data_IF_221890766640
#
_entry.id   IF_221890766640
#
_cell.length_a   1.000
_cell.length_b   1.000
_cell.length_c   1.000
_cell.angle_alpha   90.00
_cell.angle_beta   90.00
_cell.angle_gamma   90.00
#
_symmetry.space_group_name_H-M   'P 1'
#
loop_
_entity.id
_entity.type
_entity.pdbx_description
1 polymer ?
#
# COMPACT_ATOMS: atom_id res chain seq x y z
N UNK A 1 -7.82 0.56 1.53
CA UNK A 1 -7.87 -0.71 1.06
C UNK A 1 -6.25 -0.67 1.84
N UNK A 2 -5.66 -1.72 2.43
CA UNK A 2 -4.33 -1.54 2.91
C UNK A 2 -3.02 -2.94 1.97
N UNK A 3 -2.21 -2.53 1.14
CA UNK A 3 -1.26 -3.70 0.35
C UNK A 3 -0.33 -4.07 1.05
N UNK A 4 -0.15 -4.89 2.37
CA UNK A 4 0.50 -5.52 2.79
C UNK A 4 2.09 -6.17 2.41
N UNK A 5 3.01 -5.45 2.18
CA UNK A 5 4.36 -5.99 1.84
C UNK A 5 3.70 -5.89 -0.04
N UNK A 6 3.45 -4.98 -0.25
CA UNK A 6 3.33 -4.40 -1.74
C UNK A 6 4.15 -3.51 -2.66
N UNK A 7 5.54 -3.86 -1.88
CA UNK A 7 7.09 -3.66 -2.30
C UNK A 7 6.72 -2.12 -3.01
N UNK A 8 7.24 -1.81 -4.09
CA UNK A 8 6.70 -0.14 -5.08
C UNK A 8 5.67 0.08 -5.19
N UNK A 9 4.35 -1.31 -4.67
CA UNK A 9 2.81 -0.47 -5.06
C UNK A 9 2.51 -1.05 -6.28
N UNK A 10 3.46 -2.06 -6.79
CA UNK A 10 2.82 -2.49 -8.32
C UNK A 10 1.32 -3.06 -8.58
N UNK A 11 1.15 -4.00 -7.46
CA UNK A 11 -0.30 -4.26 -7.47
C UNK A 11 -1.23 -3.37 -6.58
N UNK A 12 -1.45 -2.36 -6.02
CA UNK A 12 -1.75 -1.11 -5.37
C UNK A 12 -2.25 -0.32 -6.85
N UNK A 13 -1.59 0.27 -7.81
CA UNK A 13 -1.69 1.08 -9.34
C UNK A 13 -2.52 0.20 -9.76
N UNK A 14 -2.06 -0.67 -10.22
CA UNK A 14 -3.48 -1.45 -11.09
C UNK A 14 -4.55 -1.92 -10.46
N UNK A 15 -4.61 -2.09 -8.88
CA UNK A 15 -5.78 -1.86 -8.47
C UNK A 15 -6.82 -0.66 -8.12
N UNK A 16 -5.97 1.01 -8.31
CA UNK A 16 -6.77 2.26 -8.31
C UNK A 16 -7.25 2.57 -9.30
N UNK A 17 -6.38 2.04 -10.63
CA UNK A 17 -6.73 2.25 -11.83
C UNK A 17 -8.05 1.76 -12.08
N UNK A 18 -7.92 -0.13 -11.58
CA UNK A 18 -9.52 -0.58 -12.15
C UNK A 18 -10.45 -0.52 -11.18
N UNK A 19 -9.95 0.60 -10.23
CA UNK A 19 -11.19 0.77 -8.98
C UNK A 19 -11.43 2.37 -8.73
N UNK A 20 -11.87 3.20 -9.30
CA UNK A 20 -11.36 4.61 -9.57
C UNK A 20 -11.87 5.37 -8.34
N UNK A 21 -12.55 4.28 -7.37
CA UNK A 21 -13.14 5.38 -5.94
C UNK A 21 -12.23 4.36 -4.73
N UNK A 22 -11.46 3.66 -5.10
CA UNK A 22 -10.67 3.08 -4.12
C UNK A 22 -9.43 3.66 -4.21
N UNK A 23 -9.30 4.43 -2.47
CA UNK A 23 -7.98 4.60 -2.08
C UNK A 23 -7.12 3.09 -1.32
N UNK A 24 -5.52 3.32 -1.65
CA UNK A 24 -5.00 2.32 -0.98
C UNK A 24 -3.38 3.32 -0.71
N UNK A 25 -3.43 2.24 0.57
CA UNK A 25 -2.13 2.63 1.24
C UNK A 25 -1.16 1.27 1.21
N UNK A 26 0.30 0.89 0.66
CA UNK A 26 1.44 0.27 0.47
C UNK A 26 2.01 0.33 2.20
N UNK A 27 1.90 -0.82 2.62
CA UNK A 27 2.83 -1.00 3.79
C UNK A 27 4.03 -1.69 3.73
N UNK A 28 4.98 -1.08 3.98
CA UNK A 28 6.34 -1.92 3.68
C UNK A 28 7.00 -1.23 4.34
N UNK A 29 8.49 -1.86 4.62
CA UNK A 29 9.92 -1.59 5.30
C UNK A 29 10.07 0.12 4.57
N UNK A 30 11.27 0.78 5.36
CA UNK A 30 11.49 1.69 5.10
C UNK A 30 12.43 1.61 3.93
N UNK A 31 13.12 0.74 3.61
CA UNK A 31 14.19 0.39 2.93
C UNK A 31 13.84 0.30 1.11
N UNK A 32 12.49 -0.65 1.79
CA UNK A 32 12.02 -0.99 0.53
C UNK A 32 11.15 0.40 -0.63
N UNK A 33 10.75 1.35 0.51
CA UNK A 33 9.96 2.25 -0.15
C UNK A 33 10.94 3.72 -0.50
N UNK A 34 11.70 3.62 -0.15
CA UNK A 34 12.91 4.95 -0.04
C UNK A 34 12.97 5.51 -1.32
N UNK A 35 12.41 6.82 -1.03
CA UNK A 35 12.61 8.05 -2.18
C UNK A 35 11.29 7.77 -3.40
N UNK A 36 10.41 6.70 -2.80
CA UNK A 36 8.41 6.63 -3.49
C UNK A 36 7.98 8.12 -3.10
N UNK A 37 7.24 8.07 -4.37
CA UNK A 37 6.07 9.37 -3.85
C UNK A 37 4.85 8.54 -4.08
N UNK A 38 4.16 9.23 -3.51
CA UNK A 38 2.58 8.93 -3.56
C UNK A 38 1.94 9.82 -4.36
N UNK A 39 0.39 9.99 -4.32
CA UNK A 39 -0.18 10.64 -5.05
C UNK A 39 -1.84 10.47 -4.13
N UNK A 40 -2.88 11.28 -4.52
CA UNK A 40 -4.10 11.41 -3.60
C UNK A 40 -4.76 9.50 -3.59
N UNK A 41 -4.65 9.03 -4.74
CA UNK A 41 -5.26 7.34 -4.46
C UNK A 41 -4.13 6.72 -3.89
N UNK A 42 -3.23 7.26 -4.18
CA UNK A 42 -1.82 5.64 -3.83
C UNK A 42 -0.71 6.63 -3.01
N UNK A 43 -1.05 5.75 -1.73
CA UNK A 43 0.05 6.53 -0.67
C UNK A 43 0.77 5.76 0.34
N UNK A 44 1.89 5.29 0.46
CA UNK A 44 2.94 4.65 1.38
C UNK A 44 3.64 5.09 2.41
N UNK A 45 3.33 3.85 3.43
CA UNK A 45 3.43 4.04 4.96
C UNK A 45 4.42 2.94 5.47
N UNK A 46 5.17 3.67 5.73
CA UNK A 46 6.33 2.79 6.25
C UNK A 46 6.26 1.99 7.44
N UNK A 47 6.15 0.75 7.87
CA UNK A 47 6.08 -0.24 8.92
C UNK A 47 6.27 -1.59 9.10
N UNK A 48 6.28 -1.98 10.35
CA UNK A 48 6.36 -3.20 9.86
C UNK A 48 4.88 -3.76 10.35
N UNK A 49 4.43 -4.72 9.54
CA UNK A 49 3.25 -5.91 9.79
C UNK A 49 2.85 -6.53 10.46
N UNK A 50 3.94 -6.89 11.14
CA UNK A 50 4.25 -7.72 12.49
C UNK A 50 3.67 -6.45 14.11
N UNK A 51 4.03 -5.13 13.85
CA UNK A 51 3.76 -4.84 14.75
C UNK A 51 2.41 -3.97 14.39
N UNK A 52 2.07 -3.48 13.06
CA UNK A 52 0.55 -2.87 12.86
C UNK A 52 0.67 -2.88 11.94
N UNK A 53 -0.32 -3.15 11.50
CA UNK A 53 -1.50 -2.68 10.12
C UNK A 53 -1.98 -1.41 10.20
N UNK A 54 -1.98 -0.37 9.44
CA UNK A 54 -2.94 0.71 9.43
C UNK A 54 -4.60 -0.11 9.01
N UNK A 55 -5.71 0.96 9.88
CA UNK A 55 -6.87 0.66 9.58
C UNK A 55 -7.10 1.24 8.39
N UNK A 56 -8.08 -0.24 7.73
CA UNK A 56 -8.87 0.08 6.54
C UNK A 56 -10.37 -0.72 6.23
N UNK A 57 -10.58 -0.65 5.18
CA UNK A 57 -12.02 -1.52 4.91
C UNK A 57 -11.41 -3.47 4.28
N UNK A 58 -10.12 -3.38 4.40
CA UNK A 58 -10.01 -4.43 3.34
C UNK A 58 -8.31 -4.54 3.89
N UNK A 59 -7.38 -5.72 3.94
CA UNK A 59 -5.90 -6.13 3.68
C UNK A 59 -6.29 -6.60 2.68
N UNK A 60 -5.19 -6.22 1.80
CA UNK A 60 -4.73 -7.18 0.53
C UNK A 60 -2.91 -8.00 0.68
N UNK A 61 -3.02 -8.99 1.01
CA UNK A 61 -1.76 -9.63 1.36
C UNK A 61 -1.33 -10.86 0.19
N UNK A 62 -0.64 -10.75 -0.79
CA UNK A 62 -0.24 -11.13 -2.31
C UNK A 62 0.71 -12.31 -1.27
N UNK A 63 0.50 -13.47 -1.63
CA UNK A 63 1.34 -15.17 -1.64
C UNK A 63 2.00 -15.10 -2.95
#
# INVERSE_FOLDING_TARGET
MVDVGGGTGGMAKVMVEACPGLKCVVLELAHVIDGLKGDEKLSFVVGDMFVSIPRADAVFLKV
#
